data_IF_268694758935
#
_entry.id   IF_268694758935
#
_cell.length_a   1.000
_cell.length_b   1.000
_cell.length_c   1.000
_cell.angle_alpha   90.00
_cell.angle_beta   90.00
_cell.angle_gamma   90.00
#
_symmetry.space_group_name_H-M   'P 1'
#
loop_
_entity.id
_entity.type
_entity.pdbx_description
1 polymer ?
#
# COMPACT_ATOMS: atom_id res chain seq x y z
N UNK A 1 -15.32 -15.70 13.11
CA UNK A 1 -16.01 -16.06 11.78
C UNK A 1 -15.32 -17.41 11.44
N UNK A 2 -15.73 -18.54 11.11
CA UNK A 2 -14.82 -19.79 10.30
C UNK A 2 -15.38 -19.74 8.97
N UNK A 3 -14.36 -19.43 8.05
CA UNK A 3 -14.28 -19.71 6.45
C UNK A 3 -14.77 -21.06 6.18
N UNK A 4 -15.29 -21.46 5.28
CA UNK A 4 -15.24 -23.03 4.79
C UNK A 4 -13.74 -23.53 4.46
N UNK A 5 -13.72 -24.99 4.26
CA UNK A 5 -12.19 -25.87 4.44
C UNK A 5 -12.00 -25.07 2.67
N UNK A 6 -12.96 -25.26 1.85
CA UNK A 6 -13.07 -24.75 0.19
C UNK A 6 -11.96 -23.28 0.37
N UNK A 7 -12.84 -22.37 0.88
CA UNK A 7 -12.27 -21.14 0.58
C UNK A 7 -10.89 -20.70 0.85
N UNK A 8 -10.55 -21.18 2.06
CA UNK A 8 -9.28 -21.30 2.68
C UNK A 8 -7.98 -22.00 1.49
N UNK A 9 -8.95 -22.98 1.08
CA UNK A 9 -8.34 -23.54 -0.09
C UNK A 9 -7.53 -22.50 -1.35
N UNK A 10 -9.25 -22.09 -1.96
CA UNK A 10 -8.71 -20.76 -2.76
C UNK A 10 -7.96 -19.88 -2.43
N UNK A 11 -8.53 -19.48 -1.63
CA UNK A 11 -7.02 -18.43 -0.51
C UNK A 11 -5.55 -18.65 -0.89
N UNK A 12 -5.40 -20.16 -0.33
CA UNK A 12 -3.91 -20.87 -0.47
C UNK A 12 -3.50 -20.66 -1.81
N UNK A 13 -4.26 -21.49 -2.63
CA UNK A 13 -3.96 -21.32 -4.28
C UNK A 13 -3.77 -20.04 -5.35
N UNK A 14 -4.24 -19.04 -4.08
CA UNK A 14 -4.77 -17.63 -4.88
C UNK A 14 -2.81 -17.03 -4.77
N UNK A 15 -2.78 -17.17 -3.07
CA UNK A 15 -1.24 -17.52 -2.39
C UNK A 15 -0.30 -17.75 -3.37
N UNK A 16 -0.27 -18.90 -3.74
CA UNK A 16 0.50 -19.96 -4.22
C UNK A 16 1.13 -19.53 -5.67
N UNK A 17 -0.13 -19.06 -6.58
CA UNK A 17 -0.27 -18.67 -7.85
C UNK A 17 0.41 -17.04 -7.65
N UNK A 18 -0.13 -16.23 -7.12
CA UNK A 18 0.38 -14.89 -7.30
C UNK A 18 1.71 -14.79 -6.95
N UNK A 19 2.66 -15.54 -5.37
CA UNK A 19 3.80 -15.65 -5.35
C UNK A 19 4.43 -16.51 -6.45
N UNK A 20 3.56 -17.48 -7.17
CA UNK A 20 4.77 -17.87 -8.43
C UNK A 20 5.03 -17.00 -9.57
N UNK A 21 4.03 -16.22 -10.16
CA UNK A 21 3.98 -15.26 -11.12
C UNK A 21 4.63 -13.80 -10.24
N UNK A 22 4.90 -13.18 -9.64
CA UNK A 22 5.49 -12.18 -9.14
C UNK A 22 6.98 -12.80 -9.32
N UNK A 23 7.44 -14.01 -8.41
CA UNK A 23 8.57 -14.87 -8.73
C UNK A 23 9.46 -14.85 -9.79
N UNK A 24 8.33 -15.48 -11.12
CA UNK A 24 8.81 -15.49 -12.23
C UNK A 24 9.00 -14.00 -13.16
N UNK A 25 8.56 -13.17 -12.50
CA UNK A 25 8.32 -11.54 -13.09
C UNK A 25 9.51 -11.13 -12.69
N UNK A 26 9.86 -10.72 -11.28
CA UNK A 26 10.97 -10.26 -10.62
C UNK A 26 12.38 -10.59 -11.37
N UNK A 27 13.27 -9.47 -11.48
CA UNK A 27 14.77 -9.56 -12.09
C UNK A 27 15.63 -10.70 -11.20
N UNK A 28 15.96 -12.05 -12.23
CA UNK A 28 17.26 -12.67 -11.31
C UNK A 28 17.75 -12.36 -10.30
N UNK A 29 18.58 -11.21 -10.06
CA UNK A 29 19.34 -10.91 -8.94
C UNK A 29 18.48 -10.13 -7.91
N UNK A 30 16.80 -10.08 -8.18
CA UNK A 30 16.23 -10.01 -6.77
C UNK A 30 15.59 -11.07 -6.19
N UNK A 31 16.15 -11.94 -7.03
CA UNK A 31 15.17 -13.58 -6.92
C UNK A 31 16.84 -14.56 -5.89
N UNK A 32 18.15 -14.25 -6.03
CA UNK A 32 19.16 -14.82 -6.10
C UNK A 32 20.07 -14.15 -4.62
N UNK A 33 20.19 -12.90 -4.70
CA UNK A 33 21.15 -11.96 -4.45
C UNK A 33 20.47 -10.79 -3.01
N UNK A 34 20.78 -9.71 -2.53
CA UNK A 34 20.69 -8.82 -1.70
C UNK A 34 20.10 -7.84 -2.48
N UNK A 35 19.10 -7.16 -2.52
CA UNK A 35 19.08 -6.19 -3.09
C UNK A 35 19.70 -4.96 -3.23
N UNK A 36 20.25 -3.71 -3.68
CA UNK A 36 21.23 -2.67 -3.59
C UNK A 36 20.49 -1.48 -2.51
N UNK A 37 19.53 -1.89 -2.36
CA UNK A 37 18.63 -1.11 -1.66
C UNK A 37 18.08 -1.94 -0.21
N UNK A 38 18.85 -2.43 0.29
CA UNK A 38 18.25 -3.36 1.45
C UNK A 38 18.06 -3.06 3.36
N UNK A 39 17.30 -1.88 2.91
CA UNK A 39 17.67 -0.89 4.40
C UNK A 39 16.87 -1.34 5.41
N UNK A 40 15.72 -2.23 5.00
CA UNK A 40 15.52 -3.10 6.36
C UNK A 40 16.58 -3.85 6.52
N UNK A 41 17.28 -5.03 5.94
CA UNK A 41 17.98 -5.95 6.76
C UNK A 41 19.17 -5.12 7.15
N UNK A 42 19.48 -3.91 6.91
CA UNK A 42 20.47 -3.04 7.30
C UNK A 42 19.93 -2.33 9.41
N UNK A 43 18.57 -2.05 8.95
CA UNK A 43 17.90 -1.71 10.18
C UNK A 43 17.88 -3.01 11.23
N UNK A 44 17.02 -4.25 10.94
CA UNK A 44 17.48 -4.94 11.49
C UNK A 44 18.75 -5.76 12.21
N UNK A 45 19.81 -5.42 11.25
CA UNK A 45 21.10 -5.73 11.99
C UNK A 45 21.60 -4.85 12.83
N UNK A 46 21.56 -3.66 12.63
CA UNK A 46 21.43 -2.52 14.29
C UNK A 46 20.62 -2.71 15.03
N UNK A 47 19.43 -3.55 14.89
CA UNK A 47 18.37 -3.94 15.97
C UNK A 47 19.08 -4.84 16.63
N UNK A 48 19.97 -6.05 16.29
CA UNK A 48 20.47 -7.05 16.62
C UNK A 48 21.49 -6.75 17.60
N UNK A 49 22.26 -6.01 17.12
CA UNK A 49 23.32 -5.14 17.59
C UNK A 49 22.76 -4.23 19.27
N UNK A 50 21.73 -4.11 18.74
CA UNK A 50 21.36 -3.13 20.21
C UNK A 50 21.33 -1.72 19.93
N UNK A 51 21.63 -1.59 18.48
CA UNK A 51 21.68 -0.08 17.84
C UNK A 51 20.29 0.72 17.21
N UNK A 52 20.28 1.76 17.43
CA UNK A 52 19.04 2.38 16.68
C UNK A 52 19.70 3.23 14.79
N UNK A 53 20.69 3.47 15.03
CA UNK A 53 21.88 3.50 13.71
C UNK A 53 22.39 2.78 13.31
N UNK A 54 23.21 2.88 12.02
CA UNK A 54 23.74 1.75 11.29
C UNK A 54 25.34 1.64 12.06
N UNK A 55 25.67 2.18 13.18
CA UNK A 55 26.65 2.36 13.20
C UNK A 55 28.02 2.63 12.06
N UNK A 56 27.85 3.09 11.79
CA UNK A 56 28.58 3.43 10.30
C UNK A 56 28.10 4.26 9.39
N UNK A 57 28.58 4.79 8.38
CA UNK A 57 28.52 5.17 7.07
C UNK A 57 27.14 3.78 5.84
N UNK A 58 26.30 4.44 5.54
CA UNK A 58 25.74 3.04 4.79
C UNK A 58 26.70 2.48 3.47
N UNK A 59 26.58 1.23 3.31
CA UNK A 59 27.36 0.24 2.44
C UNK A 59 27.27 0.97 0.97
N UNK A 60 28.71 1.18 0.52
CA UNK A 60 28.61 1.82 -0.80
C UNK A 60 28.01 0.97 -1.90
N UNK A 61 27.33 0.02 -1.98
CA UNK A 61 26.46 -0.15 -2.95
C UNK A 61 24.72 0.09 -3.06
N UNK A 62 24.73 0.66 -1.70
CA UNK A 62 23.86 1.62 -1.60
C UNK A 62 23.39 2.65 -2.53
N UNK A 63 24.67 3.12 -2.73
CA UNK A 63 24.92 4.53 -3.31
C UNK A 63 24.27 5.85 -2.26
N UNK A 64 24.55 5.63 -0.67
CA UNK A 64 23.90 6.42 0.11
C UNK A 64 22.37 6.51 -0.37
N UNK A 65 21.57 6.31 -0.97
CA UNK A 65 20.18 6.62 -1.09
C UNK A 65 18.98 6.28 -0.19
N UNK A 66 18.53 7.60 0.35
CA UNK A 66 17.44 7.23 1.12
C UNK A 66 17.98 7.24 2.55
N UNK A 67 19.63 7.44 3.19
CA UNK A 67 19.54 7.41 4.72
C UNK A 67 20.02 8.78 4.84
N UNK A 68 19.57 8.61 6.22
CA UNK A 68 19.02 10.16 6.85
C UNK A 68 20.84 10.48 8.07
N UNK A 69 20.95 11.84 7.96
CA UNK A 69 22.51 12.02 8.78
C UNK A 69 22.38 12.35 10.04
N UNK A 70 22.16 12.31 10.89
CA UNK A 70 21.84 13.34 12.08
C UNK A 70 22.84 13.06 13.58
N UNK A 71 23.53 14.21 13.95
CA UNK A 71 24.29 13.90 14.55
C UNK A 71 25.72 13.15 14.67
N UNK A 72 26.61 13.19 13.46
CA UNK A 72 27.23 12.45 12.90
C UNK A 72 26.93 10.77 12.17
N UNK A 73 25.45 10.44 12.91
CA UNK A 73 25.20 8.89 12.52
C UNK A 73 24.53 9.07 11.58
N UNK A 74 24.10 7.45 11.09
CA UNK A 74 23.66 6.98 9.78
C UNK A 74 22.08 6.31 10.26
N UNK A 75 21.12 6.66 9.71
CA UNK A 75 19.79 5.92 10.13
C UNK A 75 18.96 5.48 9.01
N UNK A 76 18.12 4.36 8.73
CA UNK A 76 17.49 3.94 8.03
C UNK A 76 15.95 4.77 8.91
N UNK A 77 15.23 5.62 7.94
CA UNK A 77 13.76 6.34 7.89
C UNK A 77 12.76 6.16 7.95
N UNK A 78 12.58 4.85 7.06
CA UNK A 78 11.64 3.86 6.58
C UNK A 78 10.68 3.29 8.01
N UNK A 79 9.66 3.30 7.87
CA UNK A 79 8.78 2.82 8.99
C UNK A 79 9.01 1.40 9.16
N UNK A 80 9.55 1.30 10.56
CA UNK A 80 10.23 0.23 10.63
C UNK A 80 9.63 -1.67 11.25
N UNK A 81 8.31 -1.68 10.52
CA UNK A 81 7.79 -2.73 10.63
C UNK A 81 8.12 -4.06 9.54
N UNK A 82 8.71 -3.38 8.40
CA UNK A 82 9.39 -4.64 7.51
C UNK A 82 10.91 -5.25 8.15
N UNK A 83 11.25 -4.08 8.70
CA UNK A 83 12.82 -4.68 9.22
C UNK A 83 12.46 -5.58 10.49
N UNK A 84 11.53 -5.49 11.06
CA UNK A 84 11.04 -6.52 11.91
C UNK A 84 10.95 -7.88 12.19
N UNK A 85 10.15 -8.19 10.70
CA UNK A 85 10.39 -9.29 10.04
C UNK A 85 11.43 -9.69 9.68
N UNK A 86 12.76 -9.32 9.27
CA UNK A 86 13.80 -9.51 8.98
C UNK A 86 14.49 -10.14 9.82
N UNK A 87 14.55 -9.58 11.01
CA UNK A 87 15.20 -9.84 12.58
C UNK A 87 15.91 -10.87 12.28
N UNK A 88 14.82 -12.04 12.62
CA UNK A 88 14.97 -13.41 12.52
C UNK A 88 15.93 -14.06 11.50
N UNK A 89 15.55 -13.56 10.35
CA UNK A 89 16.44 -14.10 9.14
C UNK A 89 18.11 -13.28 9.14
N UNK A 90 17.81 -12.20 9.44
CA UNK A 90 19.33 -11.57 9.23
C UNK A 90 20.28 -12.14 10.45
N UNK A 91 19.34 -12.72 11.37
CA UNK A 91 20.31 -13.43 12.40
C UNK A 91 20.53 -15.11 12.15
N UNK A 92 19.78 -15.56 11.67
CA UNK A 92 20.20 -16.70 10.49
C UNK A 92 21.22 -16.70 9.84
N UNK A 93 21.29 -15.85 8.76
CA UNK A 93 22.08 -15.23 7.63
C UNK A 93 23.61 -14.88 8.59
N UNK A 94 23.69 -13.99 9.30
CA UNK A 94 25.03 -13.74 10.31
C UNK A 94 24.91 -11.89 9.90
N UNK A 95 24.54 -11.75 8.41
CA UNK A 95 24.64 -10.29 7.98
C UNK A 95 24.07 -10.08 7.32
N UNK A 96 23.53 -8.83 6.74
CA UNK A 96 22.23 -8.26 5.75
C UNK A 96 22.79 -8.73 4.47
N UNK A 97 23.98 -8.46 3.93
CA UNK A 97 24.23 -8.54 2.95
C UNK A 97 23.83 -10.50 2.39
N UNK A 98 24.06 -11.43 3.47
CA UNK A 98 23.37 -12.77 3.09
C UNK A 98 22.28 -12.92 2.72
N UNK A 99 21.42 -11.65 3.10
CA UNK A 99 19.88 -11.67 3.30
C UNK A 99 19.32 -11.78 2.30
N UNK A 100 18.76 -12.77 1.66
CA UNK A 100 17.92 -12.47 0.52
C UNK A 100 16.59 -11.98 0.23
N UNK A 101 16.54 -10.11 0.61
CA UNK A 101 15.52 -9.62 1.22
C UNK A 101 14.75 -9.69 -0.02
N UNK A 102 14.77 -9.15 -1.38
CA UNK A 102 13.54 -9.09 -2.44
C UNK A 102 13.09 -10.69 -2.35
N UNK A 103 13.89 -11.62 -2.26
CA UNK A 103 12.84 -13.08 -2.07
C UNK A 103 12.46 -13.23 -1.00
N UNK A 104 12.28 -12.64 0.24
CA UNK A 104 11.82 -12.50 1.03
C UNK A 104 10.33 -11.81 0.71
N UNK A 105 10.49 -10.75 0.58
CA UNK A 105 9.43 -9.70 -0.07
C UNK A 105 8.30 -10.65 -0.88
N UNK A 106 9.13 -11.38 -1.68
CA UNK A 106 8.41 -11.67 -2.86
C UNK A 106 7.50 -12.85 -2.96
N UNK A 107 7.84 -13.90 -1.33
CA UNK A 107 7.25 -14.89 -0.84
C UNK A 107 6.04 -14.38 -0.23
N UNK A 108 5.75 -12.93 0.71
CA UNK A 108 4.79 -12.05 1.30
C UNK A 108 3.92 -11.28 0.09
N UNK A 109 4.31 -11.31 -1.14
CA UNK A 109 3.61 -10.36 -1.97
C UNK A 109 1.94 -10.99 -2.15
N UNK A 110 2.34 -12.78 -2.65
CA UNK A 110 0.48 -13.43 -2.28
C UNK A 110 -0.32 -13.18 -1.67
N UNK A 111 0.48 -13.10 -0.05
CA UNK A 111 -0.35 -12.89 0.69
C UNK A 111 -1.98 -11.40 0.82
N UNK A 112 -1.40 -10.10 0.38
CA UNK A 112 -2.83 -9.52 -0.49
C UNK A 112 -3.97 -9.61 -1.02
N UNK A 113 -3.73 -10.31 -2.15
CA UNK A 113 -4.75 -11.04 -3.34
C UNK A 113 -5.44 -12.37 -2.57
N UNK A 114 -4.37 -12.96 -1.40
CA UNK A 114 -5.10 -13.67 -0.73
C UNK A 114 -6.22 -13.63 -0.09
N UNK A 115 -5.95 -12.92 1.00
CA UNK A 115 -6.57 -11.85 2.34
C UNK A 115 -7.56 -11.30 1.99
N UNK A 116 -7.41 -10.50 0.53
CA UNK A 116 -8.60 -9.89 -0.15
C UNK A 116 -9.77 -10.75 -0.55
N UNK A 117 -9.49 -11.89 -1.05
CA UNK A 117 -10.57 -12.78 -1.58
C UNK A 117 -11.20 -13.10 -0.29
N UNK A 118 -10.82 -13.63 0.83
CA UNK A 118 -11.52 -13.97 1.91
C UNK A 118 -12.23 -12.67 2.46
N UNK A 119 -11.77 -10.85 2.30
CA UNK A 119 -12.07 -10.32 3.06
C UNK A 119 -13.62 -9.49 1.36
N UNK A 120 -13.71 -10.40 0.13
CA UNK A 120 -14.74 -9.92 -0.61
C UNK A 120 -16.00 -11.21 -0.18
N UNK A 121 -14.94 -12.46 0.21
CA UNK A 121 -15.92 -13.55 0.55
C UNK A 121 -16.67 -13.44 2.01
N UNK A 122 -15.97 -13.03 2.30
CA UNK A 122 -17.11 -11.91 3.66
C UNK A 122 -18.03 -11.39 3.60
N UNK A 123 -17.55 -9.95 3.18
CA UNK A 123 -18.66 -9.26 2.10
C UNK A 123 -19.94 -9.81 1.45
N UNK A 124 -19.79 -10.89 0.67
CA UNK A 124 -21.04 -12.02 -0.17
C UNK A 124 -21.55 -12.90 0.77
N UNK A 125 -20.81 -12.82 1.83
CA UNK A 125 -21.44 -14.22 3.29
C UNK A 125 -22.60 -12.97 3.91
N UNK A 126 -22.35 -11.72 4.30
CA UNK A 126 -22.96 -10.68 4.90
C UNK A 126 -24.26 -10.16 4.02
N UNK A 127 -24.47 -10.51 2.31
CA UNK A 127 -25.13 -9.79 2.08
C UNK A 127 -25.04 -8.63 1.10
N UNK A 128 -23.68 -7.70 1.74
CA UNK A 128 -23.08 -6.52 1.53
C UNK A 128 -22.45 -6.51 -0.10
N UNK A 129 -22.01 -8.10 -0.58
CA UNK A 129 -21.34 -7.46 -1.97
C UNK A 129 -22.42 -8.41 -2.57
N UNK A 130 -22.57 -8.37 -4.23
CA UNK A 130 -23.88 -9.04 -4.37
C UNK A 130 -23.13 -10.14 -5.95
N UNK A 131 -21.26 -10.16 -5.28
CA UNK A 131 -20.73 -10.73 -6.57
C UNK A 131 -21.18 -12.28 -6.01
N UNK A 132 -20.38 -13.09 -7.46
CA UNK A 132 -20.49 -14.70 -7.19
C UNK A 132 -18.67 -14.92 -6.84
N UNK A 133 -18.63 -16.11 -6.31
CA UNK A 133 -17.61 -16.50 -5.82
C UNK A 133 -16.19 -16.55 -6.67
N UNK A 134 -16.46 -16.65 -8.25
CA UNK A 134 -15.80 -16.33 -9.46
C UNK A 134 -15.43 -14.77 -9.37
N UNK A 135 -16.30 -13.99 -9.53
CA UNK A 135 -16.00 -12.36 -9.42
C UNK A 135 -15.60 -12.04 -8.05
N UNK A 136 -15.37 -12.59 -6.80
CA UNK A 136 -14.39 -12.30 -6.12
C UNK A 136 -12.88 -12.55 -6.74
N UNK A 137 -12.79 -14.26 -6.99
CA UNK A 137 -11.57 -14.92 -7.56
C UNK A 137 -11.08 -13.62 -8.56
N UNK A 138 -11.87 -13.02 -9.91
CA UNK A 138 -11.73 -12.36 -10.45
C UNK A 138 -11.05 -10.68 -10.06
N UNK A 139 -11.59 -10.36 -8.87
CA UNK A 139 -11.40 -9.52 -8.57
C UNK A 139 -10.04 -8.82 -7.90
N UNK A 140 -10.18 -10.64 -6.80
CA UNK A 140 -8.56 -10.87 -6.09
C UNK A 140 -7.81 -10.53 -7.18
N UNK A 141 -7.31 -11.86 -8.46
CA UNK A 141 -6.57 -11.41 -9.27
C UNK A 141 -6.42 -10.13 -9.92
N UNK A 142 -7.53 -9.28 -10.18
CA UNK A 142 -7.40 -7.71 -10.87
C UNK A 142 -6.34 -7.19 -9.87
N UNK A 143 -6.79 -7.55 -8.79
CA UNK A 143 -5.79 -6.67 -7.78
C UNK A 143 -4.04 -6.85 -7.79
N UNK A 144 -4.22 -8.16 -8.00
CA UNK A 144 -2.98 -8.92 -8.20
C UNK A 144 -1.86 -8.28 -9.16
N UNK A 145 -2.73 -8.06 -10.61
CA UNK A 145 -2.08 -8.46 -11.75
C UNK A 145 -2.13 -7.53 -12.70
N UNK A 146 -3.67 -6.73 -12.33
CA UNK A 146 -4.22 -5.23 -12.86
C UNK A 146 -4.65 -4.28 -12.25
N UNK A 147 -3.56 -4.12 -11.19
CA UNK A 147 -3.10 -2.86 -10.81
C UNK A 147 -1.77 -2.64 -10.51
N UNK A 148 -1.36 -1.36 -10.28
CA UNK A 148 0.16 -0.97 -9.74
C UNK A 148 0.26 -2.07 -8.66
N UNK A 149 -0.13 -3.07 -7.94
CA UNK A 149 0.42 -3.71 -7.29
C UNK A 149 1.52 -4.59 -8.16
N UNK A 150 1.40 -5.38 -9.18
CA UNK A 150 1.67 -6.22 -9.78
C UNK A 150 3.17 -5.74 -9.79
N UNK A 151 3.74 -3.99 -10.44
CA UNK A 151 4.90 -4.01 -10.76
C UNK A 151 5.68 -3.82 -9.20
N UNK A 152 4.81 -3.40 -8.09
CA UNK A 152 5.62 -3.13 -7.03
C UNK A 152 5.89 -4.54 -6.01
N UNK A 153 4.72 -5.37 -6.29
CA UNK A 153 5.25 -6.95 -5.48
C UNK A 153 6.11 -7.60 -6.42
N UNK A 154 7.20 -7.24 -7.13
CA UNK A 154 8.08 -8.07 -8.06
C UNK A 154 9.38 -7.30 -7.74
N UNK A 155 9.74 -6.22 -7.14
CA UNK A 155 10.25 -5.42 -7.17
C UNK A 155 11.40 -5.51 -6.04
N UNK A 156 10.92 -6.21 -4.87
CA UNK A 156 11.46 -6.75 -3.63
C UNK A 156 12.91 -5.21 -2.65
N UNK A 157 12.65 -4.38 -3.53
CA UNK A 157 13.38 -3.42 -2.79
C UNK A 157 12.82 -2.45 -1.44
N UNK A 158 13.45 -1.82 -1.03
CA UNK A 158 12.76 -1.04 0.31
C UNK A 158 11.59 -0.55 0.12
N UNK A 159 11.49 0.56 -0.70
CA UNK A 159 10.22 1.07 -1.01
C UNK A 159 8.86 0.66 -1.74
N UNK A 160 9.18 -0.65 -2.57
CA UNK A 160 8.39 -2.37 -3.05
C UNK A 160 8.03 -2.60 -1.89
N UNK A 161 8.89 -3.18 -1.16
CA UNK A 161 8.50 -3.86 -0.04
C UNK A 161 7.98 -3.32 1.21
N UNK A 162 7.96 -2.16 1.62
CA UNK A 162 6.81 -1.75 2.14
C UNK A 162 5.05 -1.27 1.70
N UNK A 163 5.51 -1.31 0.49
CA UNK A 163 3.55 -1.35 -0.11
C UNK A 163 3.56 -3.32 -0.40
N UNK A 164 4.25 -4.27 -0.40
CA UNK A 164 3.98 -5.50 -0.62
C UNK A 164 3.22 -5.76 0.80
N UNK A 165 3.77 -5.31 2.01
CA UNK A 165 3.92 -6.02 3.60
C UNK A 165 2.50 -5.04 3.83
N UNK A 166 2.19 -3.77 3.24
CA UNK A 166 1.27 -2.52 3.68
C UNK A 166 0.24 -3.13 2.91
N UNK A 167 0.01 -3.28 1.94
CA UNK A 167 -1.29 -3.82 1.12
C UNK A 167 -1.79 -5.40 1.53
N UNK A 168 -0.67 -6.06 1.89
CA UNK A 168 -1.33 -7.02 2.76
C UNK A 168 -1.89 -7.17 4.54
N UNK A 169 -1.57 -5.96 4.95
CA UNK A 169 -1.86 -5.50 6.05
C UNK A 169 -3.41 -4.42 6.21
N UNK A 170 -3.53 -3.85 4.59
CA UNK A 170 -4.48 -3.27 4.68
C UNK A 170 -5.89 -4.38 3.99
N UNK A 171 -5.24 -5.54 3.47
CA UNK A 171 -6.44 -6.07 3.10
C UNK A 171 -6.41 -7.53 4.47
N UNK A 172 -5.69 -7.44 5.18
CA UNK A 172 -5.96 -8.34 6.90
C UNK A 172 -6.36 -6.86 7.30
N UNK A 173 -6.47 -6.03 7.41
CA UNK A 173 -7.45 -4.63 8.12
C UNK A 173 -8.68 -4.73 7.65
N UNK A 174 -9.12 -4.56 6.48
CA UNK A 174 -10.46 -5.01 5.58
C UNK A 174 -10.88 -6.21 5.93
N UNK A 175 -10.55 -7.34 6.56
CA UNK A 175 -11.11 -8.67 6.51
C UNK A 175 -11.58 -8.37 7.79
N UNK A 176 -10.57 -7.68 9.10
CA UNK A 176 -10.73 -7.79 10.41
C UNK A 176 -11.91 -6.99 10.89
N UNK A 177 -11.88 -5.99 10.07
CA UNK A 177 -13.01 -4.82 10.72
C UNK A 177 -14.19 -4.70 10.28
N UNK A 178 -14.36 -5.31 8.63
CA UNK A 178 -15.90 -5.93 8.79
C UNK A 178 -16.52 -6.09 9.84
N UNK A 179 -17.96 -5.69 9.42
CA UNK A 179 -18.75 -6.23 10.62
C UNK A 179 -18.22 -5.72 12.50
N UNK A 180 -17.14 -5.28 12.27
CA UNK A 180 -16.21 -4.98 13.87
C UNK A 180 -16.22 -6.57 14.75
N UNK A 181 -16.42 -7.69 14.04
CA UNK A 181 -16.30 -8.79 14.29
C UNK A 181 -14.98 -9.06 14.76
N UNK A 182 -13.92 -8.45 14.81
CA UNK A 182 -12.26 -8.44 15.41
C UNK A 182 -11.88 -7.48 15.26
N UNK A 183 -12.28 -6.45 16.49
CA UNK A 183 -11.84 -5.35 16.69
C UNK A 183 -10.12 -5.04 17.02
N UNK A 184 -9.50 -6.12 17.88
CA UNK A 184 -8.30 -6.07 18.13
C UNK A 184 -7.33 -6.74 16.95
N UNK A 185 -8.13 -7.24 16.28
CA UNK A 185 -6.91 -7.53 14.98
C UNK A 185 -6.97 -6.62 13.86
N UNK A 186 -8.16 -5.97 14.19
CA UNK A 186 -8.21 -4.73 12.84
C UNK A 186 -7.32 -4.01 13.36
N UNK A 187 -7.31 -3.56 14.62
CA UNK A 187 -6.65 -2.74 15.44
C UNK A 187 -4.79 -2.52 15.16
N UNK A 188 -4.69 -4.35 15.57
CA UNK A 188 -3.48 -4.26 15.63
C UNK A 188 -3.53 -4.47 13.46
N UNK A 189 -3.51 -4.59 12.78
CA UNK A 189 -3.25 -4.86 11.46
C UNK A 189 -3.14 -3.18 10.99
N UNK A 190 -3.65 -2.79 11.70
CA UNK A 190 -4.05 -1.00 11.11
C UNK A 190 -2.55 -0.25 11.91
N UNK A 191 -2.09 -0.89 12.88
CA UNK A 191 -1.28 -0.42 13.81
C UNK A 191 0.21 -1.03 13.21
N UNK A 192 0.29 -1.93 12.50
CA UNK A 192 1.25 -2.60 11.85
C UNK A 192 1.31 -1.76 10.69
N UNK A 193 0.04 -1.84 9.79
CA UNK A 193 -0.07 -0.70 8.69
C UNK A 193 0.68 0.50 8.83
N UNK A 194 0.72 0.95 10.02
CA UNK A 194 1.08 2.30 10.32
C UNK A 194 2.94 2.20 10.15
N UNK A 195 2.84 1.44 11.11
CA UNK A 195 4.50 0.95 11.08
C UNK A 195 4.70 0.42 9.56
N UNK A 196 4.09 0.51 8.87
CA UNK A 196 5.07 -0.32 7.29
C UNK A 196 4.73 1.08 6.47
N UNK A 197 3.49 1.75 6.48
CA UNK A 197 3.32 3.00 5.72
C UNK A 197 2.54 3.32 6.45
N UNK A 198 3.11 4.46 6.41
CA UNK A 198 2.06 5.89 7.62
C UNK A 198 0.50 5.89 7.33
N UNK A 199 0.10 6.42 5.58
CA UNK A 199 -0.83 6.77 5.80
C UNK A 199 -1.96 5.41 6.02
N UNK A 200 -1.74 4.65 5.82
CA UNK A 200 -2.46 3.33 6.57
C UNK A 200 -3.35 3.28 7.90
N UNK A 201 -2.85 4.49 8.63
CA UNK A 201 -2.81 5.33 9.74
C UNK A 201 -4.83 5.56 9.87
N UNK A 202 -4.79 6.59 8.59
CA UNK A 202 -5.98 6.75 8.03
C UNK A 202 -7.01 6.43 7.69
N UNK A 203 -6.69 4.78 7.43
CA UNK A 203 -8.28 4.03 7.14
C UNK A 203 -9.12 3.55 8.40
N UNK A 204 -8.86 4.38 9.69
CA UNK A 204 -9.67 4.04 10.80
C UNK A 204 -11.03 3.90 10.48
N UNK A 205 -11.21 5.40 9.53
CA UNK A 205 -12.94 5.32 9.64
C UNK A 205 -13.52 3.65 9.14
N UNK A 206 -13.03 3.19 8.35
CA UNK A 206 -13.76 1.37 8.02
C UNK A 206 -14.18 1.04 9.52
N UNK A 207 -13.39 1.20 10.44
CA UNK A 207 -13.81 0.28 11.15
C UNK A 207 -14.40 1.31 12.16
N UNK A 208 -14.15 2.55 12.34
CA UNK A 208 -15.13 3.20 13.32
C UNK A 208 -16.98 3.45 12.72
N UNK A 209 -16.81 3.16 11.29
CA UNK A 209 -18.09 3.59 10.52
C UNK A 209 -19.19 1.46 11.13
N UNK A 210 -18.26 0.73 11.06
CA UNK A 210 -18.55 -0.66 11.09
C UNK A 210 -18.88 -0.87 12.33
N UNK A 211 -18.19 -0.45 13.39
CA UNK A 211 -18.63 -0.35 14.80
C UNK A 211 -19.78 0.48 15.19
N UNK A 212 -20.11 1.37 14.77
CA UNK A 212 -21.05 2.50 15.11
C UNK A 212 -22.68 1.85 14.65
N UNK A 213 -22.67 1.42 13.00
CA UNK A 213 -23.41 0.33 12.33
C UNK A 213 -23.65 -0.97 12.95
N UNK A 214 -22.25 -1.66 13.43
CA UNK A 214 -22.98 -3.21 14.45
C UNK A 214 -23.45 -2.78 16.00
N UNK A 215 -23.63 -1.69 16.20
CA UNK A 215 -23.70 -1.22 17.57
C UNK A 215 -25.03 -0.56 17.30
N UNK A 216 -25.97 0.04 16.57
CA UNK A 216 -26.92 0.64 16.54
C UNK A 216 -28.12 -0.14 15.23
N UNK A 217 -29.09 0.35 15.07
CA UNK A 217 -30.53 -0.02 14.25
C UNK A 217 -29.43 0.12 13.01
N UNK A 218 -29.30 -0.84 11.93
CA UNK A 218 -29.13 -1.15 10.53
C UNK A 218 -30.03 -0.13 9.63
N UNK A 219 -31.21 0.44 10.12
CA UNK A 219 -31.82 0.43 9.32
C UNK A 219 -31.95 2.12 9.33
N UNK A 220 -31.36 2.39 10.49
CA UNK A 220 -31.16 4.12 10.69
C UNK A 220 -30.27 4.61 10.55
N UNK A 221 -28.92 3.63 9.91
CA UNK A 221 -27.46 3.59 9.88
C UNK A 221 -27.69 3.94 8.55
N UNK A 222 -28.28 3.34 7.97
CA UNK A 222 -28.20 2.77 6.16
C UNK A 222 -29.16 4.41 5.61
N UNK A 223 -30.10 4.86 6.28
CA UNK A 223 -31.51 5.99 6.18
C UNK A 223 -30.58 7.47 6.39
N UNK A 224 -29.36 7.06 7.32
CA UNK A 224 -29.09 8.65 7.67
C UNK A 224 -29.55 9.24 9.10
N UNK A 225 -30.74 8.68 9.42
CA UNK A 225 -31.39 8.58 10.76
C UNK A 225 -30.70 8.97 11.95
N UNK A 226 -30.49 10.07 11.84
CA UNK A 226 -29.59 10.63 13.27
C UNK A 226 -29.49 10.25 14.66
N UNK A 227 -31.16 10.75 14.55
CA UNK A 227 -32.27 10.70 15.92
C UNK A 227 -31.97 8.79 16.43
N UNK A 228 -33.03 8.46 15.12
CA UNK A 228 -32.82 6.80 15.55
C UNK A 228 -31.37 6.36 15.66
N UNK A 229 -30.69 6.60 15.05
CA UNK A 229 -29.26 5.82 14.99
C UNK A 229 -28.72 6.28 16.74
N UNK A 230 -28.48 7.10 17.39
CA UNK A 230 -28.53 7.29 18.49
C UNK A 230 -29.73 7.13 19.55
N UNK A 231 -30.77 7.10 19.38
CA UNK A 231 -31.20 6.17 20.46
C UNK A 231 -31.20 4.84 20.36
N UNK A 232 -31.05 4.01 19.27
CA UNK A 232 -30.57 2.52 19.23
C UNK A 232 -29.07 2.20 19.75
N UNK A 233 -28.48 3.35 20.01
CA UNK A 233 -26.97 2.98 20.30
C UNK A 233 -26.84 2.08 21.25
N UNK A 234 -26.23 1.21 21.46
CA UNK A 234 -25.67 0.19 22.02
C UNK A 234 -24.64 1.02 22.81
N UNK A 235 -23.82 1.84 23.63
CA UNK A 235 -22.67 2.48 24.18
C UNK A 235 -21.98 1.81 24.60
N UNK A 236 -22.30 0.90 25.42
CA UNK A 236 -21.32 -0.27 25.96
C UNK A 236 -20.56 -1.31 25.19
N UNK A 237 -21.52 -1.67 23.98
CA UNK A 237 -20.81 -2.24 22.77
C UNK A 237 -19.75 -1.54 22.19
N UNK A 238 -20.69 -0.09 21.82
CA UNK A 238 -19.19 0.15 21.32
C UNK A 238 -18.11 0.82 21.41
N UNK A 239 -18.07 1.17 22.96
CA UNK A 239 -17.07 1.71 23.71
C UNK A 239 -15.81 0.51 23.65
N UNK A 240 -16.39 -0.92 23.63
CA UNK A 240 -15.90 -2.07 24.14
C UNK A 240 -14.77 -2.15 23.06
N UNK A 241 -15.94 -1.77 21.51
CA UNK A 241 -15.07 -2.41 20.27
C UNK A 241 -13.65 -1.62 20.13
N UNK A 242 -14.17 0.12 20.50
CA UNK A 242 -13.60 0.83 20.01
C UNK A 242 -12.42 1.09 20.64
N UNK A 243 -12.08 0.40 22.70
CA UNK A 243 -11.47 0.35 23.33
C UNK A 243 -10.20 -0.82 22.66
N UNK A 244 -11.10 -1.92 22.68
CA UNK A 244 -10.12 -2.92 21.63
C UNK A 244 -9.80 -2.58 20.99
N UNK A 245 -10.36 -1.74 19.53
CA UNK A 245 -9.74 -1.52 18.32
C UNK A 245 -8.29 -0.71 18.50
N UNK A 246 -8.64 0.25 19.47
CA UNK A 246 -7.57 1.38 19.68
C UNK A 246 -6.04 0.78 20.58
N UNK A 247 -6.24 -0.29 21.47
CA UNK A 247 -5.23 -0.65 22.12
C UNK A 247 -4.12 -0.96 21.30
N UNK A 248 -3.79 -1.87 20.69
CA UNK A 248 -2.67 -1.93 19.46
C UNK A 248 -2.18 -1.06 18.65
N UNK A 249 -3.23 0.37 18.31
CA UNK A 249 -2.64 1.70 17.75
C UNK A 249 -2.05 2.32 18.26
N UNK A 250 -2.76 2.21 19.69
CA UNK A 250 -1.85 3.50 20.80
C UNK A 250 -0.57 2.73 21.21
N UNK A 251 -0.84 1.84 21.73
CA UNK A 251 0.66 0.92 21.90
C UNK A 251 1.84 1.06 20.68
N UNK A 252 1.48 0.61 19.55
CA UNK A 252 2.48 0.92 18.43
C UNK A 252 2.73 2.15 18.00
N UNK A 253 1.93 3.28 18.08
CA UNK A 253 1.95 4.57 17.99
C UNK A 253 3.08 4.86 19.05
N UNK A 254 2.53 4.98 20.10
CA UNK A 254 3.70 5.31 21.65
C UNK A 254 5.28 4.63 20.87
N UNK A 255 4.93 3.57 20.88
CA UNK A 255 6.36 2.71 20.61
C UNK A 255 6.92 3.32 19.27
N UNK A 256 6.44 3.50 18.78
CA UNK A 256 7.12 4.91 17.08
C UNK A 256 7.73 5.89 17.95
N UNK A 257 6.85 7.07 18.58
CA UNK A 257 7.24 7.96 18.95
C UNK A 257 8.40 7.88 20.21
N UNK A 258 8.55 6.82 21.08
CA UNK A 258 9.53 6.74 22.19
C UNK A 258 11.03 6.08 20.74
N UNK A 259 11.07 5.17 19.69
CA UNK A 259 11.79 5.32 19.03
C UNK A 259 12.51 6.42 18.20
N UNK A 260 11.80 7.76 17.47
CA UNK A 260 12.00 8.12 17.42
C UNK A 260 12.29 9.58 18.00
N UNK A 261 12.30 9.68 19.30
CA UNK A 261 12.91 10.21 20.62
C UNK A 261 13.95 10.00 20.84
N UNK A 262 14.53 8.75 20.67
CA UNK A 262 15.35 8.12 21.15
C UNK A 262 16.90 8.15 19.90
N UNK A 263 16.19 8.72 18.94
CA UNK A 263 17.12 8.70 17.33
C UNK A 263 17.43 10.05 17.38
N UNK A 264 16.11 10.66 17.28
CA UNK A 264 16.58 12.54 17.07
C UNK A 264 16.34 13.69 18.01
N UNK A 265 15.94 12.77 19.55
CA UNK A 265 15.45 13.74 20.31
C UNK A 265 14.57 14.37 20.49
N UNK A 266 13.40 14.48 19.31
CA UNK A 266 11.93 14.69 19.18
C UNK A 266 11.43 13.41 18.88
N UNK A 267 10.14 12.77 19.79
CA UNK A 267 8.89 12.12 18.76
C UNK A 267 8.43 12.40 17.93
N UNK A 268 8.47 13.37 17.36
CA UNK A 268 8.08 13.96 16.04
C UNK A 268 8.55 14.04 14.90
N UNK A 269 9.81 13.72 15.03
CA UNK A 269 11.08 13.60 14.28
C UNK A 269 11.15 12.73 13.41
N UNK A 270 10.35 12.05 12.37
CA UNK A 270 10.98 11.00 11.65
C UNK A 270 12.09 10.64 10.35
N UNK A 271 13.19 11.74 10.71
CA UNK A 271 14.23 11.84 10.37
C UNK A 271 14.06 12.47 8.40
N UNK A 272 13.08 12.34 7.89
CA UNK A 272 12.95 12.82 6.57
C UNK A 272 13.50 14.17 5.94
N UNK A 273 13.62 14.88 6.97
CA UNK A 273 14.61 16.41 6.36
C UNK A 273 15.73 16.40 6.71
N UNK A 274 16.70 15.42 7.11
CA UNK A 274 18.14 14.67 7.25
C UNK A 274 18.60 14.05 5.88
N UNK A 275 17.27 13.13 5.23
CA UNK A 275 17.80 13.18 3.68
C UNK A 275 19.14 13.85 3.08
N UNK A 276 19.95 12.93 2.54
CA UNK A 276 20.86 13.56 1.77
C UNK A 276 20.13 13.39 -0.05
N UNK A 277 18.49 14.08 -0.30
CA UNK A 277 18.54 13.72 -1.53
C UNK A 277 18.49 15.25 -2.31
N UNK A 278 18.64 15.36 -3.26
CA UNK A 278 18.69 16.33 -4.64
C UNK A 278 17.81 17.26 -4.86
N UNK A 279 16.33 16.83 -3.78
CA UNK A 279 15.20 17.89 -3.48
C UNK A 279 15.49 18.11 -1.92
N UNK A 280 15.71 18.14 -1.47
CA UNK A 280 15.63 18.32 0.12
C UNK A 280 15.81 20.16 0.53
N UNK A 281 15.91 20.79 -0.29
CA UNK A 281 15.19 22.26 -0.50
C UNK A 281 14.15 22.25 -0.40
N UNK A 282 13.82 21.78 -1.08
CA UNK A 282 11.69 21.53 -1.17
C UNK A 282 11.18 21.34 0.05
N UNK A 283 11.27 20.27 0.62
CA UNK A 283 11.31 20.03 1.99
C UNK A 283 11.72 20.57 3.07
N UNK A 284 12.84 21.26 3.30
CA UNK A 284 13.46 22.30 4.16
C UNK A 284 12.38 23.47 3.88
N UNK A 285 12.10 23.63 2.38
CA UNK A 285 11.57 25.03 2.54
C UNK A 285 9.33 25.15 2.56
N UNK A 286 9.21 23.88 2.29
CA UNK A 286 7.61 23.45 2.22
C UNK A 286 7.41 21.99 3.07
N UNK A 287 7.83 21.70 3.87
CA UNK A 287 7.89 20.38 4.61
C UNK A 287 7.64 19.50 3.73
N UNK A 288 7.41 18.36 4.54
CA UNK A 288 6.32 17.24 3.85
C UNK A 288 5.12 17.13 3.32
N UNK A 289 4.67 18.05 3.35
CA UNK A 289 3.38 17.63 2.96
C UNK A 289 3.02 20.05 2.88
N UNK A 290 2.25 19.63 1.90
CA UNK A 290 2.35 21.16 1.36
C UNK A 290 0.74 20.99 -0.57
N UNK A 291 0.89 22.14 0.15
CA UNK A 291 -0.44 22.51 -1.22
C UNK A 291 0.50 22.37 -2.73
N UNK A 292 1.74 23.02 -2.31
CA UNK A 292 2.80 23.11 -3.63
C UNK A 292 3.06 21.95 -4.57
N UNK A 293 2.64 20.48 -3.82
CA UNK A 293 3.25 19.31 -4.21
C UNK A 293 1.41 19.06 -4.95
N UNK A 294 0.70 19.55 -5.03
CA UNK A 294 -0.96 19.03 -5.03
C UNK A 294 -1.66 18.95 -6.52
N UNK A 295 -0.36 19.93 -7.09
CA UNK A 295 -0.89 19.52 -8.73
C UNK A 295 0.32 18.43 -9.47
N UNK A 296 1.22 18.39 -9.18
CA UNK A 296 2.05 17.19 -9.20
C UNK A 296 1.49 16.25 -9.14
N UNK A 297 1.26 15.87 -7.85
CA UNK A 297 0.54 14.58 -7.57
C UNK A 297 -0.73 14.06 -8.20
N UNK A 298 -1.47 15.28 -8.74
CA UNK A 298 -2.83 15.00 -9.42
C UNK A 298 -2.69 15.08 -10.93
N UNK A 299 -1.64 15.66 -11.38
CA UNK A 299 -1.09 15.48 -12.99
C UNK A 299 -0.71 13.83 -13.13
N UNK A 300 0.18 13.37 -12.05
CA UNK A 300 0.25 11.92 -12.17
C UNK A 300 -0.47 11.13 -12.22
N UNK A 301 -1.68 11.20 -11.07
CA UNK A 301 -2.78 10.43 -10.63
C UNK A 301 -4.10 10.41 -12.09
N UNK A 302 -4.08 11.47 -12.82
CA UNK A 302 -5.33 11.86 -13.38
C UNK A 302 -5.00 11.82 -15.12
N UNK A 303 -3.67 12.76 -15.24
CA UNK A 303 -3.49 12.44 -16.51
C UNK A 303 -2.00 12.79 -17.52
N UNK A 304 -1.18 11.66 -16.49
CA UNK A 304 0.24 11.32 -17.02
C UNK A 304 -0.01 10.20 -17.76
N UNK A 305 0.52 10.06 -19.34
CA UNK A 305 0.18 9.08 -19.92
C UNK A 305 1.32 9.03 -20.93
N UNK A 306 1.82 7.92 -21.37
CA UNK A 306 2.47 7.38 -22.09
C UNK A 306 2.86 8.30 -23.46
N UNK A 307 3.78 9.10 -23.59
CA UNK A 307 4.07 10.03 -24.76
C UNK A 307 4.46 8.85 -26.03
N UNK A 308 4.13 9.25 -27.03
CA UNK A 308 4.67 8.89 -28.62
C UNK A 308 5.59 9.69 -28.74
N UNK A 309 6.93 8.66 -29.18
CA UNK A 309 8.19 9.29 -29.68
C UNK A 309 8.57 9.37 -31.01
N UNK A 310 8.45 10.01 -31.73
CA UNK A 310 8.85 10.23 -33.40
C UNK A 310 10.09 9.51 -33.86
N UNK A 311 10.48 9.74 -32.97
CA UNK A 311 12.02 9.18 -33.79
C UNK A 311 12.92 8.55 -32.53
N UNK A 312 13.01 6.83 -32.64
CA UNK A 312 13.84 6.40 -31.31
C UNK A 312 13.68 5.16 -31.86
N UNK A 313 14.07 4.27 -30.55
CA UNK A 313 14.74 3.15 -30.59
C UNK A 313 12.84 2.46 -30.15
N UNK A 314 12.21 3.13 -29.46
CA UNK A 314 11.46 2.80 -29.33
C UNK A 314 10.00 3.56 -29.86
N UNK A 315 8.80 3.06 -29.79
CA UNK A 315 7.39 3.88 -30.13
C UNK A 315 6.99 4.52 -29.06
N UNK A 316 7.09 4.80 -28.02
CA UNK A 316 6.53 5.15 -26.82
C UNK A 316 7.37 5.39 -25.32
N UNK A 317 7.46 6.49 -24.68
CA UNK A 317 8.24 6.44 -23.52
C UNK A 317 7.36 7.13 -22.26
N UNK A 318 7.77 6.75 -21.09
CA UNK A 318 7.00 6.30 -20.11
C UNK A 318 7.70 7.29 -19.05
N UNK A 319 7.03 8.60 -18.55
CA UNK A 319 7.59 9.26 -17.27
C UNK A 319 7.65 8.48 -15.73
N UNK A 320 9.07 8.23 -15.69
CA UNK A 320 9.34 7.58 -14.07
C UNK A 320 8.52 8.63 -12.82
N UNK A 321 7.92 9.08 -13.44
CA UNK A 321 6.88 9.79 -12.15
C UNK A 321 5.62 8.97 -12.07
N UNK A 322 5.45 8.03 -12.94
CA UNK A 322 4.16 7.26 -12.90
C UNK A 322 3.01 7.79 -14.40
N UNK A 323 2.16 6.73 -14.09
CA UNK A 323 1.07 6.99 -15.33
C UNK A 323 -0.33 6.70 -14.28
N UNK A 324 -1.18 7.45 -14.74
CA UNK A 324 -2.72 7.77 -14.38
C UNK A 324 -3.35 6.57 -14.00
N UNK A 325 -3.79 6.43 -12.93
CA UNK A 325 -4.37 5.27 -12.19
C UNK A 325 -5.71 4.75 -13.32
N UNK A 326 -6.84 5.70 -14.59
CA UNK A 326 -7.15 5.15 -15.00
C UNK A 326 -6.79 4.52 -15.79
N UNK A 327 -6.13 4.86 -16.59
CA UNK A 327 -4.82 4.32 -17.34
C UNK A 327 -4.41 3.10 -17.12
N UNK A 328 -3.78 2.83 -15.92
CA UNK A 328 -3.22 1.44 -15.43
C UNK A 328 -3.90 0.23 -14.99
N UNK A 329 -5.34 1.08 -14.64
CA UNK A 329 -6.05 0.18 -13.81
C UNK A 329 -7.93 0.87 -13.81
N UNK A 330 -8.43 0.63 -15.67
CA UNK A 330 -9.66 0.89 -16.28
C UNK A 330 -10.66 0.87 -15.22
N UNK A 331 -10.31 -0.43 -14.57
CA UNK A 331 -11.30 -0.98 -13.20
C UNK A 331 -11.79 -0.02 -12.29
N UNK A 332 -11.23 1.17 -12.11
CA UNK A 332 -11.43 2.13 -11.30
C UNK A 332 -12.34 2.85 -12.08
N UNK A 333 -12.86 2.74 -13.24
CA UNK A 333 -13.80 3.84 -13.97
C UNK A 333 -15.39 3.47 -13.55
N UNK A 334 -15.82 2.17 -13.06
CA UNK A 334 -16.61 1.79 -12.81
C UNK A 334 -17.47 2.19 -11.49
N UNK A 335 -16.28 2.52 -10.47
CA UNK A 335 -16.50 3.28 -9.37
C UNK A 335 -16.95 4.61 -9.34
N UNK A 336 -17.24 5.47 -10.66
CA UNK A 336 -17.86 6.34 -10.48
C UNK A 336 -19.37 6.25 -10.76
N UNK A 337 -20.21 4.93 -11.48
CA UNK A 337 -21.26 4.88 -11.61
C UNK A 337 -21.78 3.85 -10.98
N UNK A 338 -22.09 3.33 -9.24
CA UNK A 338 -22.34 2.56 -8.31
C UNK A 338 -23.82 2.22 -8.88
N UNK A 339 -24.17 0.76 -9.11
CA UNK A 339 -25.64 0.47 -9.21
C UNK A 339 -26.18 0.06 -7.58
N UNK A 340 -25.56 -0.27 -6.98
CA UNK A 340 -26.12 -0.21 -5.44
C UNK A 340 -24.83 0.20 -4.42
N UNK A 341 -25.50 1.26 -3.51
CA UNK A 341 -24.74 1.16 -2.06
C UNK A 341 -24.90 0.28 -1.14
N UNK A 342 -23.96 -0.60 -0.75
CA UNK A 342 -24.35 -1.44 0.47
C UNK A 342 -23.54 -0.75 2.00
N UNK A 343 -23.94 -1.60 2.70
CA UNK A 343 -23.90 -0.50 4.38
C UNK A 343 -22.35 0.28 4.08
N UNK A 344 -21.11 -1.07 3.74
CA UNK A 344 -19.99 -0.37 4.29
C UNK A 344 -19.14 0.33 2.56
N UNK A 345 -20.28 0.97 2.05
CA UNK A 345 -19.91 2.01 0.61
C UNK A 345 -19.33 2.89 1.18
N UNK A 346 -19.91 3.69 2.01
CA UNK A 346 -19.90 5.23 2.55
C UNK A 346 -18.58 5.18 3.10
N UNK A 347 -18.30 3.92 4.56
CA UNK A 347 -16.95 3.69 4.95
C UNK A 347 -15.68 3.73 4.13
N UNK A 348 -15.73 2.43 3.12
CA UNK A 348 -15.16 2.12 2.48
C UNK A 348 -14.67 3.89 1.46
N UNK A 349 -15.42 4.39 0.90
CA UNK A 349 -14.91 5.53 0.14
C UNK A 349 -14.39 6.46 1.57
N UNK A 350 -15.00 6.95 2.71
CA UNK A 350 -14.22 7.84 3.31
C UNK A 350 -12.89 6.93 3.58
N UNK A 351 -12.84 5.45 4.08
CA UNK A 351 -11.15 5.11 4.28
C UNK A 351 -10.60 5.49 2.76
N UNK A 352 -10.82 5.17 1.76
CA UNK A 352 -9.96 5.71 0.69
C UNK A 352 -9.80 7.21 0.55
N UNK A 353 -10.90 7.74 0.49
CA UNK A 353 -10.48 9.72 0.73
C UNK A 353 -9.24 10.00 2.10
N UNK A 354 -9.60 9.28 3.10
CA UNK A 354 -7.93 9.85 4.54
C UNK A 354 -7.20 9.63 3.86
N UNK A 355 -6.99 7.75 3.46
CA UNK A 355 -5.98 7.63 2.54
C UNK A 355 -5.17 8.45 1.61
N UNK A 356 -5.81 8.90 0.30
CA UNK A 356 -5.57 9.17 -0.69
C UNK A 356 -4.99 10.50 -0.80
N UNK A 357 -6.20 11.05 -0.21
CA UNK A 357 -5.73 12.88 -0.13
C UNK A 357 -4.81 13.33 0.52
N UNK A 358 -4.04 12.83 1.81
CA UNK A 358 -2.85 13.58 2.44
C UNK A 358 -1.74 13.03 1.44
N UNK A 359 -1.65 11.81 1.01
CA UNK A 359 -0.61 11.49 -0.23
C UNK A 359 -0.37 12.45 -1.60
N UNK A 360 -1.94 12.89 -1.93
CA UNK A 360 -1.69 14.04 -2.78
C UNK A 360 -0.73 15.59 -2.29
N UNK A 361 -0.66 15.61 -1.40
CA UNK A 361 -0.31 16.77 -0.55
C UNK A 361 1.15 16.15 -0.21
N UNK A 362 2.30 14.82 -0.42
CA UNK A 362 2.85 14.70 0.10
C UNK A 362 4.25 15.38 -1.03
N UNK A 363 5.75 15.56 -0.79
CA UNK A 363 7.05 16.03 -1.20
C UNK A 363 6.89 15.23 -2.45
N UNK A 364 6.52 13.72 -2.46
CA UNK A 364 6.93 12.93 -3.85
C UNK A 364 5.78 12.61 -4.10
N UNK A 365 6.25 12.40 -5.75
CA UNK A 365 4.84 11.14 -6.67
C UNK A 365 5.06 9.90 -6.50
N UNK A 366 6.06 9.61 -5.45
CA UNK A 366 6.59 7.72 -5.64
C UNK A 366 7.19 7.56 -6.77
N UNK A 367 8.66 8.73 -7.06
CA UNK A 367 9.30 8.60 -8.26
C UNK A 367 10.37 7.87 -7.68
N UNK A 368 11.11 6.79 -8.19
CA UNK A 368 10.73 6.26 -9.54
C UNK A 368 9.82 5.37 -9.64
N UNK A 369 8.70 5.29 -10.61
CA UNK A 369 7.69 4.17 -10.34
C UNK A 369 6.91 4.00 -12.13
N UNK A 370 6.46 2.95 -12.04
CA UNK A 370 5.80 2.65 -13.19
C UNK A 370 4.39 3.36 -13.32
N UNK A 371 3.60 3.18 -12.48
CA UNK A 371 2.23 3.54 -12.34
C UNK A 371 2.42 4.33 -10.80
N UNK A 372 1.27 4.57 -10.41
CA UNK A 372 0.99 5.51 -8.95
C UNK A 372 0.70 4.76 -8.11
N UNK A 373 2.33 4.15 -7.37
CA UNK A 373 2.73 3.73 -6.28
C UNK A 373 2.12 3.68 -4.90
N UNK A 374 1.52 4.52 -4.90
CA UNK A 374 0.70 5.24 -3.74
C UNK A 374 -0.71 4.77 -3.60
N UNK A 375 -1.00 4.32 -4.83
CA UNK A 375 -2.31 3.51 -4.75
C UNK A 375 -2.89 2.26 -4.30
N UNK A 376 -1.45 1.64 -4.12
CA UNK A 376 -1.48 0.61 -3.58
C UNK A 376 -1.68 0.76 -1.56
N UNK A 377 -1.99 1.68 -1.42
CA UNK A 377 -2.28 1.75 -0.05
C UNK A 377 -3.46 2.06 0.49
N UNK A 378 -4.49 1.88 -0.89
CA UNK A 378 -5.73 2.13 -0.76
C UNK A 378 -7.01 1.49 -1.33
N UNK A 379 -5.64 0.32 -2.61
CA UNK A 379 -6.12 -0.20 -4.21
C UNK A 379 -7.40 -1.79 -3.37
N UNK A 380 -6.96 -2.07 -2.14
CA UNK A 380 -7.84 -3.16 -1.60
C UNK A 380 -9.54 -2.59 -1.14
N UNK A 381 -9.43 -1.41 -0.72
CA UNK A 381 -10.47 -0.65 -0.45
C UNK A 381 -11.56 -0.41 -1.88
N UNK A 382 -10.35 0.44 -2.83
CA UNK A 382 -11.56 0.08 -3.92
C UNK A 382 -11.71 -0.89 -4.84
N UNK A 383 -11.03 -2.30 -4.52
CA UNK A 383 -11.52 -3.24 -5.03
C UNK A 383 -12.80 -4.04 -3.56
N UNK A 384 -12.44 -3.42 -3.07
CA UNK A 384 -13.55 -4.15 -2.02
C UNK A 384 -15.39 -2.93 -2.50
N UNK A 385 -14.58 -1.61 -3.20
CA UNK A 385 -15.93 -0.99 -3.87
C UNK A 385 -16.53 -1.42 -4.55
N UNK A 386 -15.37 -1.98 -5.56
CA UNK A 386 -16.32 -3.12 -7.00
C UNK A 386 -16.74 -4.09 -6.59
N UNK A 387 -16.48 -4.77 -5.69
CA UNK A 387 -17.62 -6.12 -5.09
C UNK A 387 -18.61 -5.29 -5.05
N UNK A 388 -18.78 -4.46 -3.54
CA UNK A 388 -20.08 -3.79 -3.31
C UNK A 388 -20.54 -3.12 -3.96
N UNK A 389 -20.17 -2.23 -5.05
CA UNK A 389 -21.30 -1.39 -6.21
C UNK A 389 -22.40 -2.13 -7.10
N UNK A 390 -22.25 -3.45 -6.70
CA UNK A 390 -23.57 -3.71 -7.69
C UNK A 390 -23.14 -4.05 -9.06
N UNK A 391 -21.59 -4.65 -9.61
CA UNK A 391 -21.66 -4.42 -10.54
C UNK A 391 -21.73 -5.74 -11.84
N UNK A 392 -22.15 -5.51 -12.78
CA UNK A 392 -22.10 -6.79 -13.60
C UNK A 392 -20.84 -6.63 -14.19
N UNK A 393 -20.00 -8.02 -13.99
CA UNK A 393 -18.96 -8.31 -14.61
C UNK A 393 -18.89 -8.75 -16.28
N UNK A 394 -19.31 -7.81 -17.29
CA UNK A 394 -19.81 -8.39 -18.38
C UNK A 394 -18.57 -7.98 -19.32
N UNK A 395 -18.90 -8.28 -20.62
CA UNK A 395 -17.38 -7.89 -21.98
C UNK A 395 -16.62 -6.70 -21.53
N UNK A 396 -16.78 -5.90 -21.25
CA UNK A 396 -16.20 -4.22 -21.11
C UNK A 396 -15.74 -4.34 -19.92
N UNK A 397 -16.38 -5.07 -18.47
CA UNK A 397 -15.46 -5.23 -17.64
C UNK A 397 -14.05 -6.05 -17.72
N UNK A 398 -14.21 -6.91 -18.60
CA UNK A 398 -13.48 -8.10 -19.05
C UNK A 398 -12.32 -7.57 -19.32
N UNK A 399 -12.94 -6.81 -20.62
CA UNK A 399 -12.10 -6.67 -21.36
C UNK A 399 -11.01 -5.21 -20.87
N UNK A 400 -11.75 -4.39 -19.80
CA UNK A 400 -10.80 -3.79 -19.16
C UNK A 400 -9.78 -4.08 -18.27
N UNK A 401 -10.17 -5.12 -17.23
CA UNK A 401 -9.32 -6.30 -16.86
C UNK A 401 -8.06 -6.73 -17.53
N UNK A 402 -8.27 -7.00 -18.45
CA UNK A 402 -7.44 -7.31 -19.59
C UNK A 402 -6.82 -6.52 -20.06
N UNK A 403 -7.21 -5.50 -20.39
CA UNK A 403 -6.08 -4.04 -20.65
C UNK A 403 -5.41 -4.08 -19.26
N UNK A 404 -6.07 -3.60 -18.08
CA UNK A 404 -5.10 -3.44 -16.69
C UNK A 404 -4.05 -4.37 -16.56
N UNK A 405 -4.17 -5.64 -16.70
CA UNK A 405 -3.41 -7.07 -16.21
C UNK A 405 -2.08 -6.76 -17.81
N UNK A 406 -2.20 -6.24 -18.69
CA UNK A 406 -1.51 -6.50 -20.31
C UNK A 406 -0.55 -4.59 -19.89
N UNK A 407 -1.03 -4.11 -19.13
CA UNK A 407 -0.05 -2.77 -19.07
C UNK A 407 0.68 -2.63 -17.91
N UNK A 408 0.02 -4.02 -16.53
CA UNK A 408 0.97 -3.61 -15.15
C UNK A 408 1.59 -5.02 -15.67
N UNK A 409 1.67 -6.07 -16.44
CA UNK A 409 2.85 -7.13 -17.00
C UNK A 409 3.68 -6.60 -17.59
N UNK A 410 3.38 -5.09 -18.64
CA UNK A 410 4.28 -4.62 -18.95
C UNK A 410 5.53 -4.22 -18.12
N UNK A 411 4.73 -3.11 -16.85
CA UNK A 411 5.75 -2.15 -15.86
C UNK A 411 6.20 -3.34 -15.12
N UNK A 412 5.85 -4.59 -15.23
CA UNK A 412 6.21 -5.58 -14.30
C UNK A 412 7.28 -5.95 -15.09
N UNK A 413 7.22 -6.44 -16.61
CA UNK A 413 8.39 -6.66 -16.92
C UNK A 413 9.62 -5.80 -17.47
N UNK A 414 9.62 -4.48 -17.54
CA UNK A 414 10.27 -3.64 -17.78
C UNK A 414 10.85 -2.34 -17.27
N UNK A 415 10.31 -2.18 -15.60
CA UNK A 415 10.48 -1.07 -14.97
C UNK A 415 11.71 -1.47 -14.66
N UNK A 416 13.04 -0.78 -14.10
CA UNK A 416 14.07 -0.73 -13.73
C UNK A 416 15.14 -1.74 -13.88
N UNK A 417 14.76 -2.41 -15.43
CA UNK A 417 15.71 -3.35 -16.27
C UNK A 417 16.38 -2.27 -16.90
N UNK A 418 17.67 -2.44 -17.31
CA UNK A 418 18.67 -1.88 -18.58
C UNK A 418 18.47 -2.18 -19.49
N UNK A 419 17.96 -3.11 -20.03
CA UNK A 419 17.60 -4.24 -21.66
C UNK A 419 16.10 -2.72 -21.98
N UNK A 420 15.11 -2.56 -20.90
CA UNK A 420 14.60 -1.69 -21.40
C UNK A 420 14.06 0.04 -20.96
N UNK A 421 15.45 0.73 -20.99
CA UNK A 421 15.52 1.69 -20.49
C UNK A 421 15.31 2.97 -21.21
N UNK A 422 15.66 2.47 -22.11
CA UNK A 422 14.54 3.52 -23.72
C UNK A 422 13.13 3.80 -23.38
N UNK A 423 12.54 3.30 -23.08
CA UNK A 423 11.44 2.89 -22.83
C UNK A 423 10.88 4.01 -21.60
N UNK A 424 11.69 4.52 -20.59
CA UNK A 424 11.07 5.23 -19.50
C UNK A 424 12.42 6.54 -19.63
N UNK A 425 11.38 7.53 -19.48
CA UNK A 425 12.77 8.99 -19.05
C UNK A 425 12.29 9.56 -17.82
N UNK A 426 13.50 10.74 -17.00
CA UNK A 426 12.50 11.37 -15.97
C UNK A 426 12.66 12.54 -16.78
N UNK A 427 11.71 13.87 -16.35
CA UNK A 427 10.84 15.17 -16.39
C UNK A 427 11.63 15.88 -15.62
N UNK A 428 12.78 16.01 -15.46
CA UNK A 428 13.73 16.47 -14.28
C UNK A 428 13.44 18.78 -14.46
N UNK A 429 12.81 18.58 -15.98
CA UNK A 429 12.55 20.14 -16.02
C UNK A 429 11.04 20.30 -16.16
N UNK A 430 10.00 19.14 -15.33
CA UNK A 430 8.79 19.43 -15.16
C UNK A 430 7.90 19.92 -15.74
N UNK A 431 8.30 19.70 -17.09
CA UNK A 431 7.22 20.96 -18.20
C UNK A 431 6.06 20.05 -18.31
N UNK A 432 6.37 18.49 -18.61
CA UNK A 432 4.60 17.70 -18.33
C UNK A 432 4.02 17.93 -17.02
N UNK A 433 4.54 17.60 -15.67
CA UNK A 433 3.82 17.89 -14.40
C UNK A 433 3.78 19.06 -14.08
N UNK A 434 2.96 20.25 -13.80
CA UNK A 434 2.81 21.24 -13.42
C UNK A 434 3.49 21.06 -12.30
N UNK A 435 4.34 21.86 -11.84
CA UNK A 435 5.15 21.56 -10.57
C UNK A 435 5.11 22.86 -9.84
N UNK A 436 4.30 24.12 -9.20
CA UNK A 436 4.81 25.52 -8.71
C UNK A 436 6.02 25.34 -7.94
N UNK A 437 7.03 26.18 -8.53
CA UNK A 437 8.72 26.45 -7.62
C UNK A 437 8.23 27.55 -7.11
#
# INVERSE_FOLDING_TARGET
MSFTKRRLLIALGLYVACSVVFFLFADPAVRSEHTPWNHFSLLADAWRHGRLDLGGPPPAYTGNNDFSRFDDKWYVVFPPFPALLLVPIVALAGTPERVRDGQFFLLLAGIAPAVLFLALEKLRRFGRAPTSERGSILLALSFAFGSVYFFSAEQGTVWFAAHVVGAALAAGYLLFALEAERPWLAGLALALGFATRTPLLFAAPLFVLEAVRTSSNEDAFGKGDMKALWASLDRARLLRSLLAFMTPIVLVVLLTLLHDQRRFGDPFEVGYQYLGVAWQHRIQKWGLFSYHYLGKNLGVVLTSLPYRVQSGLVPFQINQHGLALWFTTPLYLWLLWPRRTAAPHLALWLTVACIAVPTLFYQNTGWLQFGYRFSNDYAVFLFALLATGGYKFGRAFLLAAAWAVLINAFGARTFGRAEYAAYYFQDNTQRILYQPD
#
